data_IF_988384854064
#
_entry.id   IF_988384854064
#
_cell.length_a   1.000
_cell.length_b   1.000
_cell.length_c   1.000
_cell.angle_alpha   90.00
_cell.angle_beta   90.00
_cell.angle_gamma   90.00
#
_symmetry.space_group_name_H-M   'P 1'
#
loop_
_entity.id
_entity.type
_entity.pdbx_description
1 polymer ?
#
# COMPACT_ATOMS: atom_id res chain seq x y z
N UNK A 1 -1.38 -24.96 7.73
CA UNK A 1 -2.08 -23.87 8.39
C UNK A 1 -1.11 -22.63 8.31
N UNK A 2 -0.02 -22.52 9.20
CA UNK A 2 0.83 -21.45 9.15
C UNK A 2 1.32 -21.17 7.64
N UNK A 3 1.53 -22.06 6.93
CA UNK A 3 2.03 -21.79 5.92
C UNK A 3 1.02 -20.60 4.83
N UNK A 4 -0.29 -21.24 5.05
CA UNK A 4 -1.44 -20.53 4.61
C UNK A 4 -1.91 -19.08 4.76
N UNK A 5 -1.17 -18.76 6.40
CA UNK A 5 -1.95 -17.97 6.64
C UNK A 5 -0.82 -16.75 6.62
N UNK A 6 0.75 -17.04 6.50
CA UNK A 6 1.47 -16.27 5.65
C UNK A 6 1.10 -15.45 4.41
N UNK A 7 1.35 -16.50 3.70
CA UNK A 7 0.68 -16.12 2.28
C UNK A 7 -0.25 -14.83 2.08
N UNK A 8 -1.49 -15.50 2.66
CA UNK A 8 -2.33 -14.16 2.76
C UNK A 8 -2.21 -13.01 3.56
N UNK A 9 -1.62 -12.86 4.61
CA UNK A 9 -0.48 -12.12 5.35
C UNK A 9 0.58 -11.62 3.94
N UNK A 10 1.23 -11.66 3.51
CA UNK A 10 1.86 -11.61 2.30
C UNK A 10 1.49 -10.63 1.36
N UNK A 11 0.09 -11.63 0.96
CA UNK A 11 -0.37 -11.01 -0.55
C UNK A 11 -1.29 -9.55 0.14
N UNK A 12 -1.95 -9.94 1.07
CA UNK A 12 -2.64 -8.38 1.51
C UNK A 12 -1.08 -7.60 2.34
N UNK A 13 -0.31 -7.25 2.39
CA UNK A 13 0.67 -6.29 2.81
C UNK A 13 0.81 -5.83 1.60
N UNK A 14 1.27 -6.93 0.35
CA UNK A 14 2.15 -6.20 -1.10
C UNK A 14 0.87 -5.40 -1.59
N UNK A 15 -0.49 -6.06 -1.64
CA UNK A 15 -1.63 -5.23 -1.84
C UNK A 15 -2.16 -3.79 -1.46
N UNK A 16 -1.66 -3.84 -0.20
CA UNK A 16 -1.80 -2.30 0.86
C UNK A 16 -1.15 -1.61 0.55
N UNK A 17 0.26 -1.97 0.09
CA UNK A 17 1.33 -1.30 -0.54
C UNK A 17 1.01 -0.54 -1.78
N UNK A 18 0.76 -1.70 -2.96
CA UNK A 18 0.62 -1.22 -3.67
C UNK A 18 -0.56 -0.16 -4.08
N UNK A 19 -1.67 -0.15 -3.02
CA UNK A 19 -2.83 0.83 -3.19
C UNK A 19 -2.51 2.63 -2.68
N UNK A 20 -1.04 2.39 -2.34
CA UNK A 20 -0.53 3.12 -1.48
C UNK A 20 -0.55 4.97 -2.89
N UNK A 21 -1.17 5.63 -2.81
CA UNK A 21 -1.26 6.95 -3.87
C UNK A 21 0.13 7.73 -3.80
N UNK A 22 0.92 6.66 -3.94
CA UNK A 22 2.99 7.64 -3.73
C UNK A 22 3.26 6.48 -4.76
N UNK A 23 4.17 7.01 -6.27
CA UNK A 23 4.74 6.74 -6.95
C UNK A 23 5.90 6.24 -6.38
N UNK A 24 6.72 5.37 -6.71
CA UNK A 24 6.43 4.28 -7.96
C UNK A 24 5.35 3.57 -7.87
N UNK A 25 4.47 3.45 -6.67
CA UNK A 25 3.86 2.20 -6.60
C UNK A 25 2.47 2.44 -7.55
N UNK A 26 1.70 1.52 -7.71
CA UNK A 26 0.45 1.11 -8.65
C UNK A 26 -0.25 2.03 -8.53
N UNK A 27 -0.55 2.06 -7.02
CA UNK A 27 -1.68 3.18 -6.29
C UNK A 27 -1.42 4.73 -6.93
N UNK A 28 -0.39 4.96 -6.74
CA UNK A 28 0.72 6.39 -7.69
C UNK A 28 0.05 6.50 -9.06
N UNK A 29 0.15 5.93 -10.21
CA UNK A 29 -0.22 5.56 -11.42
C UNK A 29 -1.35 5.49 -11.61
N UNK A 30 -2.62 4.79 -10.50
CA UNK A 30 -3.60 4.84 -10.31
C UNK A 30 -4.25 6.44 -10.32
N UNK A 31 -3.55 7.10 -9.24
CA UNK A 31 -4.37 8.23 -9.08
C UNK A 31 -3.90 9.10 -9.94
N UNK A 32 -2.48 8.90 -11.01
CA UNK A 32 -2.20 10.02 -11.90
C UNK A 32 -3.72 10.02 -12.88
N UNK A 33 -4.08 8.39 -13.26
CA UNK A 33 -4.65 8.46 -14.06
C UNK A 33 -6.17 8.86 -13.87
N UNK A 34 -6.62 9.02 -12.26
CA UNK A 34 -8.06 9.49 -12.26
C UNK A 34 -8.18 11.11 -12.39
N UNK A 35 -6.84 11.63 -12.28
CA UNK A 35 -6.49 13.09 -12.31
C UNK A 35 -6.98 13.82 -13.64
N UNK A 36 -7.51 15.09 -13.86
CA UNK A 36 -7.65 15.85 -14.81
C UNK A 36 -5.91 16.16 -15.31
N UNK A 37 -5.42 16.57 -16.46
CA UNK A 37 -4.04 16.50 -17.11
C UNK A 37 -3.41 17.46 -16.25
N UNK A 38 -3.85 18.76 -15.66
CA UNK A 38 -2.72 19.68 -15.61
C UNK A 38 -2.81 19.54 -13.81
N UNK A 39 -3.59 18.19 -12.95
CA UNK A 39 -2.79 17.66 -11.76
C UNK A 39 -1.58 16.88 -11.93
N UNK A 40 -2.35 16.07 -12.83
CA UNK A 40 -1.21 14.84 -13.42
C UNK A 40 -0.21 15.20 -13.57
N UNK A 41 0.12 15.92 -14.18
CA UNK A 41 1.69 17.11 -14.25
C UNK A 41 1.82 17.40 -12.70
N UNK A 42 1.19 18.03 -12.31
CA UNK A 42 1.52 18.41 -10.70
C UNK A 42 2.26 16.94 -10.02
N UNK A 43 1.23 16.27 -9.81
CA UNK A 43 1.79 14.77 -9.31
C UNK A 43 2.93 14.09 -9.77
N UNK A 44 3.23 14.40 -11.25
CA UNK A 44 4.55 13.63 -11.63
C UNK A 44 5.68 13.95 -11.03
N UNK A 45 5.30 15.38 -10.80
CA UNK A 45 6.71 16.05 -10.46
C UNK A 45 7.35 15.39 -9.03
N UNK A 46 6.44 15.30 -8.51
CA UNK A 46 7.20 14.17 -7.21
C UNK A 46 7.08 12.64 -7.71
N UNK A 47 7.36 12.31 -8.62
CA UNK A 47 7.67 10.85 -8.86
C UNK A 47 9.01 10.27 -8.47
N UNK A 48 10.09 11.31 -8.95
CA UNK A 48 11.59 11.33 -9.21
C UNK A 48 11.87 10.74 -6.91
N UNK A 49 11.24 11.62 -6.44
CA UNK A 49 11.41 11.75 -4.61
C UNK A 49 10.50 10.46 -4.26
N UNK A 50 9.68 9.36 -4.81
CA UNK A 50 8.55 9.18 -4.74
C UNK A 50 9.23 8.00 -4.05
N UNK A 51 10.42 7.22 -4.08
CA UNK A 51 10.87 5.71 -2.97
C UNK A 51 11.90 6.76 -2.19
N UNK A 52 11.99 8.08 -2.33
CA UNK A 52 13.02 8.66 -0.51
C UNK A 52 11.67 8.90 0.37
N UNK A 53 10.26 9.19 -0.57
CA UNK A 53 8.85 9.33 0.50
C UNK A 53 8.53 8.17 1.03
N UNK A 54 8.21 7.08 0.45
CA UNK A 54 8.47 5.90 0.90
C UNK A 54 9.13 5.12 1.96
N UNK A 55 10.24 5.25 1.37
CA UNK A 55 11.61 4.65 3.12
C UNK A 55 11.02 6.08 4.25
N UNK A 56 11.20 6.93 3.59
CA UNK A 56 10.70 7.99 5.01
C UNK A 56 9.20 8.15 6.25
N UNK A 57 8.53 7.36 4.94
CA UNK A 57 7.09 6.64 5.96
C UNK A 57 7.36 5.32 6.30
N UNK A 58 8.30 4.69 5.99
CA UNK A 58 8.81 3.11 6.39
C UNK A 58 9.35 3.51 7.82
N UNK A 59 10.31 4.19 7.71
CA UNK A 59 11.46 4.64 8.76
C UNK A 59 10.49 5.37 10.29
N UNK A 60 9.81 6.42 9.73
CA UNK A 60 9.23 7.28 10.72
C UNK A 60 7.92 6.50 11.59
N UNK A 61 7.81 5.29 11.22
CA UNK A 61 6.56 4.62 11.44
C UNK A 61 5.09 4.61 11.45
N UNK A 62 5.18 5.46 10.41
CA UNK A 62 3.90 6.54 10.30
C UNK A 62 3.17 5.48 9.30
N UNK A 63 3.61 4.86 8.13
CA UNK A 63 3.21 3.98 7.46
C UNK A 63 2.63 2.42 8.26
N UNK A 64 3.29 2.31 8.93
CA UNK A 64 2.81 0.83 9.69
C UNK A 64 2.05 1.23 10.92
N UNK A 65 1.78 2.63 11.53
CA UNK A 65 1.02 3.59 12.52
C UNK A 65 -1.02 3.42 11.22
N UNK A 66 -1.00 3.24 9.91
CA UNK A 66 -1.94 3.48 9.12
C UNK A 66 -2.12 1.66 8.72
N UNK A 67 -1.41 1.72 8.00
CA UNK A 67 -1.54 0.54 7.05
C UNK A 67 -1.46 -1.33 8.03
N UNK A 68 -1.22 -1.01 9.58
CA UNK A 68 -1.42 -2.12 10.04
C UNK A 68 -2.23 -2.61 11.10
N UNK A 69 -3.34 -1.79 11.31
CA UNK A 69 -4.51 -1.99 12.04
C UNK A 69 -5.34 -2.71 10.68
N UNK A 70 -5.23 -1.80 9.36
CA UNK A 70 -5.89 -2.59 8.00
C UNK A 70 -5.64 -3.72 8.08
N UNK A 71 -4.31 -4.06 7.97
CA UNK A 71 -3.47 -5.43 7.20
C UNK A 71 -4.12 -5.93 8.48
N UNK A 72 -3.97 -6.32 9.71
CA UNK A 72 -4.47 -6.88 11.04
C UNK A 72 -5.95 -7.45 11.02
N UNK A 73 -7.05 -6.30 11.01
CA UNK A 73 -8.07 -6.89 10.76
C UNK A 73 -8.53 -7.59 9.38
N UNK A 74 -7.80 -7.02 8.21
CA UNK A 74 -8.24 -7.71 6.53
C UNK A 74 -7.74 -9.24 6.83
N UNK A 75 -6.59 -9.61 7.35
CA UNK A 75 -5.78 -10.81 7.81
C UNK A 75 -6.62 -11.82 8.69
N UNK A 76 -7.16 -11.00 10.21
CA UNK A 76 -8.10 -12.16 10.55
C UNK A 76 -9.33 -12.43 10.10
N UNK A 77 -10.09 -11.45 9.78
CA UNK A 77 -11.22 -11.69 8.64
C UNK A 77 -11.43 -12.74 7.25
N UNK A 78 -10.10 -12.62 6.73
CA UNK A 78 -9.49 -13.52 5.31
C UNK A 78 -9.26 -15.00 6.15
N UNK A 79 -8.38 -14.85 7.44
CA UNK A 79 -7.81 -15.95 7.71
C UNK A 79 -8.62 -16.57 8.45
N UNK A 80 -9.58 -16.16 9.31
CA UNK A 80 -11.25 -16.84 10.00
C UNK A 80 -12.33 -17.00 8.58
N UNK A 81 -12.25 -16.76 7.58
CA UNK A 81 -13.23 -17.20 6.86
C UNK A 81 -12.85 -18.46 5.81
N UNK A 82 -11.34 -18.13 5.64
CA UNK A 82 -10.66 -19.12 4.92
C UNK A 82 -10.68 -20.54 5.59
N UNK A 83 -10.05 -20.58 6.83
CA UNK A 83 -9.56 -21.00 7.67
C UNK A 83 -10.42 -21.72 9.19
N UNK A 84 -11.61 -22.21 8.98
CA UNK A 84 -12.20 -22.27 10.40
C UNK A 84 -11.62 -23.38 11.35
#
# INVERSE_FOLDING_TARGET
VLMGQAGVFINLLLMLFNLLPIPPLDGGRVLVSFLPPALAVHVSRVEPFGFVILLALMFSGVLWTVLGPILSGMTQWLTGFVLP
#
